data_IF_617599674152
#
_entry.id   IF_617599674152
#
_cell.length_a   1.000
_cell.length_b   1.000
_cell.length_c   1.000
_cell.angle_alpha   90.00
_cell.angle_beta   90.00
_cell.angle_gamma   90.00
#
_symmetry.space_group_name_H-M   'P 1'
#
loop_
_entity.id
_entity.type
_entity.pdbx_description
1 polymer ?
#
# COMPACT_ATOMS: atom_id res chain seq x y z
N UNK A 1 -7.50 14.45 -0.26
CA UNK A 1 -7.26 13.85 -0.75
C UNK A 1 -7.20 12.41 -0.23
N UNK A 2 -7.93 11.17 -1.40
CA UNK A 2 -7.73 9.85 -0.42
C UNK A 2 -6.20 9.07 -0.36
N UNK A 3 -5.86 8.13 0.45
CA UNK A 3 -5.23 7.37 0.13
C UNK A 3 -4.68 6.84 -1.02
N UNK A 4 -3.38 7.04 -1.58
CA UNK A 4 -3.31 6.19 -3.01
C UNK A 4 -3.50 4.24 -2.79
N UNK A 5 -4.37 3.96 -4.04
CA UNK A 5 -4.18 2.26 -4.04
C UNK A 5 -3.48 1.85 -4.85
N UNK A 6 -2.79 1.28 -4.53
CA UNK A 6 -1.73 0.72 -5.59
C UNK A 6 -1.81 -1.14 -5.97
N UNK A 7 -1.64 -1.48 -7.05
CA UNK A 7 -1.45 -2.85 -7.82
C UNK A 7 0.00 -3.70 -7.87
N UNK A 8 0.43 -4.54 -7.47
CA UNK A 8 1.86 -4.72 -7.42
C UNK A 8 2.14 -4.95 -9.04
N UNK A 9 3.03 -4.98 -9.66
CA UNK A 9 3.78 -5.32 -10.32
C UNK A 9 5.13 -6.37 -10.78
N UNK A 10 6.01 -5.59 -10.05
CA UNK A 10 7.13 -6.81 -10.04
C UNK A 10 6.83 -6.92 -8.44
N UNK A 11 7.17 -8.12 -7.78
CA UNK A 11 7.70 -8.84 -6.69
C UNK A 11 9.98 -9.39 -6.73
N UNK A 12 10.01 -8.58 -5.88
CA UNK A 12 11.86 -9.28 -6.48
C UNK A 12 11.81 -10.38 -5.63
N UNK A 13 12.98 -11.69 -5.87
CA UNK A 13 12.63 -12.66 -5.42
C UNK A 13 12.22 -13.06 -4.75
N UNK A 14 11.93 -12.50 -2.92
CA UNK A 14 11.33 -12.63 -1.89
C UNK A 14 10.61 -11.53 -1.39
N UNK A 15 9.52 -11.21 -1.66
CA UNK A 15 8.68 -10.04 -1.20
C UNK A 15 8.59 -9.85 0.37
N UNK A 16 9.32 -8.85 0.77
CA UNK A 16 9.93 -8.60 2.38
C UNK A 16 7.88 -8.13 2.71
N UNK A 17 7.49 -8.86 3.72
CA UNK A 17 6.33 -8.72 4.55
C UNK A 17 7.06 -8.38 6.12
N UNK A 18 6.02 -7.12 6.37
CA UNK A 18 6.04 -7.06 8.08
C UNK A 18 4.50 -6.61 8.47
N UNK A 19 4.36 -6.80 9.79
CA UNK A 19 2.70 -6.57 9.97
C UNK A 19 2.86 -4.86 10.69
N UNK A 20 2.10 -4.07 10.65
CA UNK A 20 1.97 -2.86 10.66
C UNK A 20 0.94 -2.43 11.12
N UNK A 21 0.70 -1.60 12.42
CA UNK A 21 -0.49 -0.74 12.80
C UNK A 21 -0.51 -0.22 12.05
N UNK A 22 -2.20 0.08 11.16
CA UNK A 22 -2.76 1.17 10.32
C UNK A 22 -3.95 1.49 10.60
N UNK A 23 -4.40 2.82 10.66
CA UNK A 23 -5.12 3.19 10.57
C UNK A 23 -6.87 2.56 10.55
N UNK A 24 -7.83 2.86 11.00
CA UNK A 24 -9.30 2.40 10.61
C UNK A 24 -9.73 2.12 9.50
N UNK A 25 -10.23 1.17 9.24
CA UNK A 25 -10.63 1.03 7.59
C UNK A 25 -9.43 1.31 5.82
N UNK A 26 -8.15 1.05 6.97
CA UNK A 26 -7.01 0.88 5.78
C UNK A 26 -7.49 -0.13 4.86
N UNK A 27 -7.68 -0.39 3.44
CA UNK A 27 -7.79 -1.11 2.69
C UNK A 27 -6.58 -1.93 1.88
N UNK A 28 -6.64 -3.40 1.56
CA UNK A 28 -5.55 -4.00 0.80
C UNK A 28 -5.06 -2.79 -0.33
N UNK A 29 -4.04 -2.92 -0.72
CA UNK A 29 -3.38 -2.11 -1.54
C UNK A 29 -2.86 -0.41 -1.42
N UNK A 30 -3.23 -0.11 -0.03
CA UNK A 30 -2.62 0.99 0.58
C UNK A 30 -1.61 1.10 0.73
N UNK A 31 -1.00 2.89 -0.01
CA UNK A 31 0.54 3.20 0.05
C UNK A 31 0.47 3.88 1.39
N UNK A 32 1.44 3.42 2.47
CA UNK A 32 1.50 4.04 4.10
C UNK A 32 2.63 4.06 4.40
N UNK A 33 3.18 4.77 5.65
CA UNK A 33 4.16 4.70 6.07
C UNK A 33 4.18 3.50 7.43
N UNK A 34 5.21 3.42 7.44
CA UNK A 34 5.59 3.33 9.22
C UNK A 34 5.54 4.34 10.06
N UNK A 35 6.08 3.98 11.37
CA UNK A 35 5.97 4.71 12.67
C UNK A 35 7.43 5.63 12.67
N UNK A 36 8.47 4.72 11.96
CA UNK A 36 9.80 5.09 11.34
C UNK A 36 10.38 5.49 10.01
N UNK A 37 8.84 6.27 9.01
CA UNK A 37 8.87 6.31 7.62
C UNK A 37 9.44 5.35 6.44
N UNK A 38 9.15 4.70 6.75
CA UNK A 38 9.17 2.97 5.98
C UNK A 38 8.26 2.97 5.36
N UNK A 39 8.42 3.27 3.57
CA UNK A 39 7.42 3.07 2.72
C UNK A 39 6.91 1.32 2.65
N UNK A 40 5.83 1.32 2.30
CA UNK A 40 4.97 0.05 2.50
C UNK A 40 3.57 -0.09 1.65
N UNK A 41 3.19 -1.22 1.06
CA UNK A 41 1.94 -1.13 0.56
C UNK A 41 1.04 -2.23 1.10
N UNK A 42 0.12 -2.44 1.36
CA UNK A 42 -1.11 -3.29 2.59
C UNK A 42 -1.25 -4.46 1.38
N UNK A 43 -1.02 -5.70 2.06
CA UNK A 43 -1.17 -6.70 1.36
C UNK A 43 -2.78 -6.88 1.69
N UNK A 44 -3.18 -7.09 2.90
CA UNK A 44 -4.34 -7.45 3.40
C UNK A 44 -5.14 -5.92 4.27
N UNK A 45 -6.11 -6.24 4.14
CA UNK A 45 -7.07 -4.50 5.28
C UNK A 45 -6.58 -4.79 6.44
N UNK A 46 -7.15 -3.55 7.06
CA UNK A 46 -6.79 -3.76 8.44
C UNK A 46 -7.26 -4.72 9.43
N UNK A 47 -7.01 -5.75 9.69
CA UNK A 47 -7.50 -6.44 10.89
C UNK A 47 -8.60 -6.05 11.81
N UNK A 48 -9.82 -6.41 11.78
CA UNK A 48 -10.83 -5.58 13.06
C UNK A 48 -10.31 -6.98 13.86
N UNK A 49 -10.60 -6.32 15.80
CA UNK A 49 -11.37 -7.37 16.39
C UNK A 49 -11.66 -8.99 16.32
N UNK A 50 -12.90 -8.74 15.68
CA UNK A 50 -13.75 -9.51 15.78
C UNK A 50 -14.55 -9.57 14.16
N UNK A 51 -14.39 -10.38 13.20
CA UNK A 51 -16.20 -9.95 12.73
C UNK A 51 -17.14 -11.39 12.63
N UNK A 52 -18.61 -11.06 12.26
CA UNK A 52 -19.14 -12.22 12.81
C UNK A 52 -20.41 -12.37 12.03
N UNK A 53 -20.98 -13.77 11.67
CA UNK A 53 -21.57 -14.37 11.01
C UNK A 53 -22.60 -15.18 12.08
N UNK A 54 -24.03 -15.07 11.35
CA UNK A 54 -24.79 -15.60 11.74
C UNK A 54 -25.46 -16.76 10.59
N UNK A 55 -25.35 -17.98 11.97
CA UNK A 55 -25.92 -19.28 10.66
C UNK A 55 -27.62 -19.53 11.06
N UNK A 56 -27.84 -19.67 9.93
CA UNK A 56 -29.38 -20.26 10.36
C UNK A 56 -30.33 -19.38 11.19
N UNK A 57 -29.97 -17.87 11.12
CA UNK A 57 -30.83 -17.10 11.63
C UNK A 57 -30.57 -17.49 13.71
N UNK A 58 -29.91 -18.00 14.01
CA UNK A 58 -29.85 -18.73 15.33
C UNK A 58 -29.00 -18.57 15.91
N UNK A 59 -27.24 -18.99 15.00
CA UNK A 59 -26.21 -18.77 16.08
C UNK A 59 -25.44 -17.66 15.17
N UNK A 60 -24.42 -17.01 15.95
CA UNK A 60 -23.47 -16.02 15.48
C UNK A 60 -22.39 -16.84 15.74
N UNK A 61 -21.61 -16.77 14.58
CA UNK A 61 -19.87 -17.57 15.05
C UNK A 61 -19.40 -16.02 14.72
N UNK A 62 -18.45 -15.63 15.65
CA UNK A 62 -17.65 -14.42 16.46
C UNK A 62 -15.90 -15.27 15.69
N UNK A 63 -15.68 -14.49 14.67
CA UNK A 63 -14.25 -14.80 14.39
C UNK A 63 -13.54 -13.83 14.03
N UNK A 64 -11.70 -13.61 14.24
CA UNK A 64 -10.57 -12.87 13.67
C UNK A 64 -11.02 -12.61 12.65
N UNK A 65 -11.11 -11.21 12.46
CA UNK A 65 -11.16 -10.22 10.98
C UNK A 65 -9.58 -10.21 10.92
N UNK A 66 -9.38 -10.46 9.14
CA UNK A 66 -7.72 -10.65 8.92
C UNK A 66 -7.42 -11.60 7.88
N UNK A 67 -6.01 -11.48 8.09
CA UNK A 67 -5.11 -12.79 7.48
C UNK A 67 -5.44 -13.52 8.86
N UNK A 68 -4.70 -14.98 8.91
CA UNK A 68 -4.36 -15.60 9.81
C UNK A 68 -3.09 -15.46 10.60
N UNK A 69 -3.53 -15.47 11.90
CA UNK A 69 -2.56 -14.39 13.07
C UNK A 69 -2.36 -12.94 12.80
N UNK A 70 -2.97 -12.21 12.24
CA UNK A 70 -2.90 -10.86 11.78
C UNK A 70 -3.50 -10.26 13.25
N UNK A 71 -2.93 -9.36 13.67
CA UNK A 71 -3.47 -8.26 14.96
C UNK A 71 -4.55 -7.49 14.60
N UNK A 72 -5.56 -7.04 15.28
CA UNK A 72 -6.95 -6.77 15.25
C UNK A 72 -6.48 -5.02 14.70
N UNK A 73 -5.45 -4.69 15.01
CA UNK A 73 -5.69 -2.97 14.49
C UNK A 73 -4.34 -2.85 13.40
N UNK A 74 -3.44 -4.13 12.52
CA UNK A 74 -2.54 -4.39 11.77
C UNK A 74 -2.98 -4.65 10.16
N UNK A 75 -2.23 -4.31 9.60
CA UNK A 75 -2.44 -5.44 8.19
C UNK A 75 -1.27 -6.09 8.20
N UNK A 76 -0.91 -6.85 7.04
CA UNK A 76 0.77 -7.33 6.65
C UNK A 76 1.01 -6.26 5.57
N UNK A 77 2.17 -5.95 5.30
CA UNK A 77 2.83 -4.93 4.38
C UNK A 77 3.85 -5.17 3.89
N UNK A 78 3.62 -4.84 2.28
CA UNK A 78 4.99 -5.19 1.78
C UNK A 78 6.21 -4.06 1.47
N UNK A 79 7.11 -4.20 2.04
CA UNK A 79 7.79 -2.59 2.07
C UNK A 79 9.20 -3.23 0.97
N UNK A 80 8.69 -4.12 0.02
CA UNK A 80 9.32 -4.03 -1.17
C UNK A 80 8.60 -4.04 -2.29
N UNK A 81 9.53 -4.14 -3.79
CA UNK A 81 8.49 -4.46 -5.32
C UNK A 81 8.38 -3.06 -5.90
N UNK A 82 7.72 -3.70 -6.84
CA UNK A 82 7.37 -1.84 -7.85
C UNK A 82 5.74 -1.83 -7.56
N UNK A 83 5.47 -1.08 -7.62
CA UNK A 83 3.49 -1.37 -7.55
C UNK A 83 2.94 -0.25 -8.37
N UNK A 84 1.93 -0.07 -9.65
CA UNK A 84 0.84 0.61 -9.98
C UNK A 84 0.35 0.88 -9.36
N UNK A 85 0.01 2.86 -9.66
CA UNK A 85 -1.26 3.42 -9.09
C UNK A 85 -1.17 4.62 -9.11
N UNK A 86 -1.91 6.02 -9.64
CA UNK A 86 -1.95 7.42 -9.50
C UNK A 86 -1.18 7.97 -8.36
N UNK A 87 -0.26 8.99 -9.02
CA UNK A 87 0.75 9.97 -8.45
C UNK A 87 0.59 11.00 -9.08
N UNK A 88 -0.09 11.94 -8.09
CA UNK A 88 -0.02 13.31 -8.59
C UNK A 88 1.10 14.06 -9.03
N UNK A 89 0.29 14.76 -10.22
CA UNK A 89 1.71 15.17 -11.14
C UNK A 89 2.80 14.16 -11.71
N UNK A 90 2.61 13.49 -11.83
CA UNK A 90 2.97 12.17 -12.50
C UNK A 90 1.97 11.77 -13.88
N UNK A 91 2.94 12.31 -15.27
CA UNK A 91 2.68 12.34 -16.66
C UNK A 91 3.19 10.73 -17.17
N UNK A 92 3.23 10.25 -18.57
CA UNK A 92 3.86 9.04 -19.38
C UNK A 92 4.97 9.47 -19.51
N UNK A 93 5.50 10.76 -19.63
CA UNK A 93 6.81 11.30 -19.83
C UNK A 93 7.76 11.34 -18.87
N UNK A 94 7.35 11.33 -17.10
CA UNK A 94 7.88 11.14 -16.07
C UNK A 94 9.18 10.50 -15.96
N UNK A 95 10.07 11.21 -16.00
CA UNK A 95 11.29 10.22 -15.89
C UNK A 95 11.66 8.93 -14.84
N UNK A 96 12.18 7.48 -15.55
CA UNK A 96 12.70 7.08 -14.34
C UNK A 96 13.39 7.13 -13.27
N UNK A 97 13.59 6.54 -12.07
CA UNK A 97 13.94 7.43 -10.89
C UNK A 97 13.79 8.39 -10.19
N UNK A 98 12.85 9.17 -11.15
CA UNK A 98 11.96 10.62 -9.81
C UNK A 98 11.62 10.13 -8.67
N UNK A 99 11.67 10.73 -7.72
CA UNK A 99 11.33 10.38 -6.51
C UNK A 99 10.20 10.62 -6.58
N UNK A 100 9.52 9.85 -5.66
CA UNK A 100 7.99 10.08 -5.34
C UNK A 100 8.11 10.14 -3.87
N UNK A 101 6.54 11.00 -3.26
CA UNK A 101 6.47 11.21 -2.27
C UNK A 101 5.39 10.58 -1.33
N UNK A 102 4.89 10.76 -0.32
CA UNK A 102 3.33 10.57 0.38
C UNK A 102 2.98 11.69 1.03
N UNK A 103 2.03 12.27 0.72
CA UNK A 103 1.59 13.06 1.76
C UNK A 103 0.76 12.89 3.12
N UNK A 104 0.36 13.95 3.66
CA UNK A 104 -0.21 13.73 5.56
C UNK A 104 -1.89 13.25 4.86
N UNK A 105 -2.11 12.83 3.54
CA UNK A 105 -3.22 12.02 3.60
C UNK A 105 -3.61 10.69 2.88
N UNK A 106 -1.93 10.67 2.84
CA UNK A 106 -1.40 8.87 2.32
C UNK A 106 -1.93 8.64 0.82
N UNK A 107 -1.73 10.59 -0.25
CA UNK A 107 -1.60 10.25 -1.39
C UNK A 107 -0.11 10.21 -2.06
N UNK A 108 0.05 9.51 -3.11
CA UNK A 108 1.43 9.87 -3.95
C UNK A 108 1.79 11.04 -4.91
N UNK A 109 2.63 11.66 -4.65
CA UNK A 109 3.08 12.72 -5.06
C UNK A 109 4.54 13.19 -5.75
N UNK A 110 4.59 13.75 -6.87
CA UNK A 110 5.46 14.23 -7.17
C UNK A 110 6.73 15.53 -6.07
N UNK A 111 5.19 16.26 -6.01
CA UNK A 111 5.71 17.00 -4.70
C UNK A 111 7.02 16.99 -3.38
N UNK A 112 7.51 17.32 -3.56
CA UNK A 112 8.46 17.18 -1.98
C UNK A 112 8.18 17.97 -0.60
N UNK A 113 7.58 19.20 -0.79
CA UNK A 113 7.56 20.40 0.22
C UNK A 113 6.39 19.51 0.98
N UNK A 114 7.22 18.67 2.19
CA UNK A 114 6.04 18.99 3.83
C UNK A 114 5.97 17.62 3.19
N UNK A 115 6.43 16.72 2.76
CA UNK A 115 5.89 15.59 2.31
C UNK A 115 6.89 14.09 2.52
N UNK A 116 6.88 13.35 2.73
CA UNK A 116 7.76 12.40 2.83
C UNK A 116 8.65 11.37 1.70
N UNK A 117 9.61 10.83 1.83
CA UNK A 117 10.08 9.92 0.25
C UNK A 117 9.43 8.54 0.44
N UNK A 118 8.65 8.33 -0.80
CA UNK A 118 7.68 6.94 -1.01
C UNK A 118 8.71 5.98 -1.53
N UNK A 119 9.31 6.13 -2.47
CA UNK A 119 9.86 5.49 -3.92
C UNK A 119 10.34 6.33 -4.98
N UNK A 120 10.38 5.84 -6.12
CA UNK A 120 11.25 6.65 -7.04
C UNK A 120 10.15 5.63 -8.37
N UNK A 121 9.94 6.60 -9.48
CA UNK A 121 9.18 6.19 -10.64
C UNK A 121 9.74 4.92 -11.36
N UNK A 122 9.70 3.66 -11.59
CA UNK A 122 9.75 2.85 -11.81
C UNK A 122 9.18 2.58 -13.64
N UNK A 123 10.13 1.98 -14.21
CA UNK A 123 9.18 1.54 -16.10
C UNK A 123 8.68 -0.13 -15.75
N UNK A 124 7.46 -0.65 -16.34
CA UNK A 124 7.55 -1.89 -16.73
C UNK A 124 6.91 -1.97 -18.18
N UNK A 125 6.80 -3.04 -18.81
CA UNK A 125 6.57 -3.57 -20.10
C UNK A 125 4.91 -3.94 -20.08
N UNK A 126 4.12 -3.32 -20.59
CA UNK A 126 2.92 -3.46 -20.47
C UNK A 126 1.78 -2.74 -19.42
N UNK A 127 2.07 -1.82 -19.26
CA UNK A 127 1.29 -0.19 -18.74
C UNK A 127 -0.07 -0.19 -18.72
N UNK A 128 -0.82 -0.51 -18.36
CA UNK A 128 -2.09 -1.35 -18.74
C UNK A 128 -2.91 0.33 -18.62
N UNK A 129 -2.78 1.56 -18.02
CA UNK A 129 -3.47 2.78 -18.21
C UNK A 129 -1.90 3.79 -18.06
N UNK A 130 -2.77 4.84 -18.84
CA UNK A 130 -1.93 6.13 -18.95
C UNK A 130 -1.97 6.87 -17.59
N UNK A 131 -3.11 6.54 -16.87
CA UNK A 131 -3.07 7.48 -15.23
C UNK A 131 -2.13 6.47 -14.42
N UNK A 132 -1.75 5.47 -14.37
CA UNK A 132 -1.29 4.83 -13.80
C UNK A 132 0.32 4.88 -13.72
N UNK A 133 1.13 5.04 -12.58
CA UNK A 133 2.43 5.00 -12.54
C UNK A 133 2.95 4.06 -11.68
N UNK A 134 4.47 3.46 -12.13
CA UNK A 134 4.46 2.27 -11.44
C UNK A 134 5.81 3.17 -10.79
N UNK A 135 5.42 2.79 -8.93
CA UNK A 135 6.32 3.35 -7.91
C UNK A 135 7.49 1.90 -7.37
N UNK A 136 8.97 1.97 -7.33
CA UNK A 136 9.27 1.31 -6.82
C UNK A 136 9.87 1.70 -5.32
N UNK A 137 9.30 0.55 -4.43
CA UNK A 137 10.12 1.13 -2.80
C UNK A 137 10.78 -0.15 -2.44
N UNK A 138 11.40 0.01 -1.30
CA UNK A 138 12.84 -1.04 -0.55
C UNK A 138 13.81 -0.85 -0.59
N UNK A 139 14.60 -1.34 -1.13
CA UNK A 139 15.88 -1.34 -1.22
C UNK A 139 16.78 -0.56 -2.31
N UNK A 140 16.01 -0.31 -3.61
CA UNK A 140 16.52 0.04 -4.41
C UNK A 140 15.93 1.63 -4.43
N UNK A 141 15.05 2.18 -3.72
CA UNK A 141 13.92 3.86 -4.06
C UNK A 141 14.97 4.49 -3.39
#
# INVERSE_FOLDING_TARGET
MAATILSQVYAYTEEKVREWPVPSGTAKGTAILSASNQPGVTLTPRGDATASKTLGGVYTLTYPNGAVGQRSDSAQVAVDGTWAGPVVGATSSTAKNTLVYIDSTGALTLTATSNTKFGVVDSYPGKASSTDTAVKIGVFA
#
